data_IF_607190271992
#
_entry.id   IF_607190271992
#
_cell.length_a   1.000
_cell.length_b   1.000
_cell.length_c   1.000
_cell.angle_alpha   90.00
_cell.angle_beta   90.00
_cell.angle_gamma   90.00
#
_symmetry.space_group_name_H-M   'P 1'
#
loop_
_entity.id
_entity.type
_entity.pdbx_description
1 polymer ?
#
# COMPACT_ATOMS: atom_id res chain seq x y z
N UNK A 1 10.25 -19.48 -13.22
CA UNK A 1 8.83 -19.11 -11.91
C UNK A 1 9.30 -18.32 -10.67
N UNK A 2 9.13 -16.88 -10.69
CA UNK A 2 8.97 -15.88 -9.78
C UNK A 2 7.40 -16.13 -9.32
N UNK A 3 7.01 -17.09 -9.11
CA UNK A 3 5.47 -17.00 -8.41
C UNK A 3 5.45 -16.62 -7.30
N UNK A 4 5.01 -16.00 -6.95
CA UNK A 4 3.45 -16.04 -5.81
C UNK A 4 3.95 -15.44 -4.49
N UNK A 5 4.90 -14.20 -4.52
CA UNK A 5 5.22 -12.98 -3.01
C UNK A 5 4.70 -12.14 -3.72
N UNK A 6 3.40 -12.18 -3.33
CA UNK A 6 2.38 -10.38 -3.38
C UNK A 6 3.02 -9.81 -2.09
N UNK A 7 3.94 -8.70 -2.97
CA UNK A 7 5.02 -8.29 -1.95
C UNK A 7 4.40 -8.02 -0.18
N UNK A 8 5.09 -8.68 0.27
CA UNK A 8 4.80 -8.82 2.06
C UNK A 8 4.67 -7.77 2.70
N UNK A 9 5.92 -6.83 2.53
CA UNK A 9 6.19 -5.45 2.54
C UNK A 9 5.30 -4.53 2.76
N UNK A 10 4.32 -4.68 1.27
CA UNK A 10 3.33 -3.85 0.86
C UNK A 10 2.05 -4.03 1.74
N UNK A 11 2.04 -5.56 1.98
CA UNK A 11 0.46 -6.14 2.45
C UNK A 11 0.97 -5.20 3.97
N UNK A 12 2.00 -5.74 4.90
CA UNK A 12 1.97 -4.88 5.90
C UNK A 12 1.78 -3.66 5.98
N UNK A 13 2.51 -3.09 5.15
CA UNK A 13 1.93 -1.46 5.53
C UNK A 13 1.14 -1.06 4.86
N UNK A 14 0.26 -1.48 4.46
CA UNK A 14 -0.96 -1.49 4.42
C UNK A 14 -2.07 -1.77 5.31
N UNK A 15 -1.11 -2.91 5.96
CA UNK A 15 -2.39 -3.67 7.41
C UNK A 15 -2.06 -2.60 8.74
N UNK A 16 -0.75 -1.60 8.59
CA UNK A 16 -0.32 -0.97 9.44
C UNK A 16 -0.97 0.36 9.69
N UNK A 17 -1.47 0.58 8.33
CA UNK A 17 -1.93 1.94 8.03
C UNK A 17 -3.34 1.61 8.39
N UNK A 18 -4.12 0.68 8.36
CA UNK A 18 -5.27 0.61 8.49
C UNK A 18 -5.78 0.10 9.99
N UNK A 19 -4.67 -0.32 10.53
CA UNK A 19 -4.55 -0.43 12.45
C UNK A 19 -4.58 0.88 12.83
N UNK A 20 -3.51 2.18 12.42
CA UNK A 20 -3.08 3.11 12.93
C UNK A 20 -4.49 4.05 12.80
N UNK A 21 -5.23 3.71 11.54
CA UNK A 21 -6.56 4.71 11.75
C UNK A 21 -7.71 4.02 12.18
N UNK A 22 -7.70 3.07 12.27
CA UNK A 22 -8.91 1.93 12.94
C UNK A 22 -8.54 0.40 13.94
N UNK A 23 -7.80 1.09 14.90
CA UNK A 23 -7.46 -0.20 15.85
C UNK A 23 -8.48 -1.44 16.12
N UNK A 24 -9.79 -0.86 16.32
CA UNK A 24 -10.22 -2.01 16.56
C UNK A 24 -11.24 -2.28 15.21
N UNK A 25 -10.38 -2.44 14.49
CA UNK A 25 -10.76 -3.09 12.79
C UNK A 25 -11.58 -4.66 12.85
N UNK A 26 -12.83 -4.71 13.11
CA UNK A 26 -13.57 -5.63 12.68
C UNK A 26 -14.29 -6.26 12.11
N UNK A 27 -14.04 -4.82 10.90
CA UNK A 27 -14.42 -5.49 9.28
C UNK A 27 -13.19 -6.45 8.55
N UNK A 28 -13.79 -7.39 7.62
CA UNK A 28 -12.67 -7.56 6.87
C UNK A 28 -12.36 -7.17 5.60
N UNK A 29 -11.27 -7.07 5.15
CA UNK A 29 -10.22 -6.10 4.10
C UNK A 29 -10.46 -6.62 3.16
N UNK A 30 -11.31 -6.33 2.17
CA UNK A 30 -11.34 -7.20 0.76
C UNK A 30 -10.18 -6.69 -0.12
N UNK A 31 -9.88 -7.34 -0.93
CA UNK A 31 -8.82 -7.59 -1.76
C UNK A 31 -8.98 -7.39 -3.22
N UNK A 32 -8.90 -6.43 -4.67
CA UNK A 32 -9.52 -6.67 -5.49
C UNK A 32 -7.75 -6.69 -6.62
N UNK A 33 -7.34 -7.49 -7.42
CA UNK A 33 -6.45 -7.59 -8.31
C UNK A 33 -6.77 -6.34 -9.31
N UNK A 34 -6.02 -5.26 -9.86
CA UNK A 34 -6.21 -4.00 -10.85
C UNK A 34 -5.60 -4.82 -12.30
N UNK A 35 -6.68 -4.93 -13.23
CA UNK A 35 -5.90 -5.65 -14.34
C UNK A 35 -6.57 -4.19 -15.55
N UNK A 36 -5.94 -3.91 -16.21
CA UNK A 36 -6.15 -3.54 -17.88
C UNK A 36 -5.58 -4.00 -18.84
N UNK A 37 -6.24 -3.92 -19.85
CA UNK A 37 -5.85 -4.32 -21.15
C UNK A 37 -5.37 -6.31 -20.99
N UNK A 38 -5.58 -6.77 -20.19
CA UNK A 38 -4.75 -7.99 -19.81
C UNK A 38 -3.77 -8.02 -18.82
N UNK A 39 -3.13 -6.65 -18.53
CA UNK A 39 -1.70 -6.49 -17.88
C UNK A 39 -2.13 -6.16 -16.49
N UNK A 40 -1.64 -7.20 -15.37
CA UNK A 40 -1.93 -6.18 -13.87
C UNK A 40 -1.03 -5.33 -13.55
N UNK A 41 -1.85 -4.51 -12.88
CA UNK A 41 -1.24 -2.99 -12.51
C UNK A 41 -0.99 -2.65 -11.17
N UNK A 42 -1.79 -3.86 -10.50
CA UNK A 42 -1.11 -4.05 -9.01
C UNK A 42 -2.77 -4.19 -8.23
N UNK A 43 -2.71 -3.70 -6.80
CA UNK A 43 -3.87 -4.34 -5.84
C UNK A 43 -4.37 -3.09 -5.46
N UNK A 44 -5.49 -3.48 -4.66
CA UNK A 44 -6.24 -2.63 -4.07
C UNK A 44 -7.02 -3.08 -2.82
N UNK A 45 -6.83 -2.16 -1.72
CA UNK A 45 -7.24 -2.99 -0.58
C UNK A 45 -8.34 -1.81 0.36
N UNK A 46 -9.43 -2.56 0.33
CA UNK A 46 -10.53 -1.71 1.31
C UNK A 46 -11.21 -2.21 2.44
N UNK A 47 -11.31 -0.67 3.18
CA UNK A 47 -11.67 -1.40 4.64
C UNK A 47 -12.49 -0.13 5.29
N UNK A 48 -13.72 -0.44 5.60
CA UNK A 48 -14.54 0.85 5.91
C UNK A 48 -14.81 1.77 4.82
N UNK A 49 -14.05 3.39 4.91
CA UNK A 49 -14.16 4.05 4.55
C UNK A 49 -12.15 4.34 3.90
N UNK A 50 -11.37 3.55 4.24
CA UNK A 50 -10.25 4.06 4.00
C UNK A 50 -9.65 2.53 2.55
N UNK A 51 -8.86 3.20 1.83
CA UNK A 51 -8.85 2.49 0.41
C UNK A 51 -7.05 2.55 0.18
N UNK A 52 -6.30 1.32 0.15
CA UNK A 52 -5.12 1.60 -0.43
C UNK A 52 -4.96 0.99 -1.63
N UNK A 53 -4.18 1.64 -2.78
CA UNK A 53 -3.89 1.36 -4.29
C UNK A 53 -2.03 1.07 -4.25
N UNK A 54 -1.83 0.04 -4.56
CA UNK A 54 -0.39 -0.34 -4.72
C UNK A 54 -0.45 -0.50 -6.47
N UNK A 55 0.21 0.61 -7.04
CA UNK A 55 0.32 0.50 -8.59
C UNK A 55 1.25 -0.15 -8.89
N UNK A 56 1.94 -1.02 -9.05
CA UNK A 56 3.44 -1.51 -9.86
C UNK A 56 4.07 -1.12 -10.77
N UNK A 57 3.47 -0.17 -11.74
CA UNK A 57 4.46 0.37 -12.57
C UNK A 57 4.82 1.81 -12.07
N UNK A 58 4.06 2.45 -11.41
CA UNK A 58 4.27 3.61 -10.65
C UNK A 58 5.40 3.12 -9.14
N UNK A 59 5.86 1.81 -8.94
CA UNK A 59 6.11 1.66 -7.83
C UNK A 59 5.82 2.30 -6.33
N UNK A 60 4.39 2.53 -6.31
CA UNK A 60 4.02 3.29 -5.04
C UNK A 60 2.55 2.63 -4.55
N UNK A 61 2.64 3.09 -3.46
CA UNK A 61 1.03 2.78 -2.53
C UNK A 61 0.39 4.04 -1.99
N UNK A 62 -0.51 4.10 -2.53
CA UNK A 62 -1.63 5.11 -2.37
C UNK A 62 -2.27 4.95 -1.07
N UNK A 63 -2.68 6.01 -0.21
CA UNK A 63 -3.53 5.20 1.28
C UNK A 63 -4.28 6.44 1.40
N UNK A 64 -5.38 5.91 1.32
CA UNK A 64 -6.70 6.91 1.17
C UNK A 64 -7.30 6.66 3.02
N UNK A 65 -7.04 7.65 3.58
CA UNK A 65 -8.02 7.54 5.03
C UNK A 65 -9.36 7.70 4.97
N UNK A 66 -9.96 7.59 6.19
CA UNK A 66 -11.70 7.93 6.41
C UNK A 66 -11.65 9.51 6.42
N UNK A 67 -10.47 10.23 6.60
CA UNK A 67 -10.87 11.59 7.21
C UNK A 67 -10.50 12.41 5.70
N UNK A 68 -10.57 11.99 4.30
CA UNK A 68 -10.26 12.19 3.19
C UNK A 68 -8.61 12.39 2.78
N UNK A 69 -7.50 12.36 3.97
CA UNK A 69 -6.34 12.55 3.59
C UNK A 69 -5.71 11.48 2.64
N UNK A 70 -4.93 11.99 1.57
CA UNK A 70 -4.05 10.70 0.87
C UNK A 70 -2.75 11.05 1.38
N UNK A 71 -1.83 9.93 1.28
CA UNK A 71 -0.48 9.52 1.78
C UNK A 71 0.03 9.10 0.46
N UNK A 72 1.09 8.95 0.59
CA UNK A 72 1.66 8.34 -1.38
C UNK A 72 3.14 7.37 -0.65
N UNK A 73 3.22 6.24 -0.83
CA UNK A 73 4.33 5.69 -0.06
C UNK A 73 5.25 4.86 -1.34
N UNK A 74 6.68 5.52 -1.30
CA UNK A 74 7.49 4.97 -2.53
C UNK A 74 7.86 3.35 -2.30
N UNK A 75 7.33 2.34 -2.40
CA UNK A 75 7.69 0.92 -2.18
C UNK A 75 9.90 0.24 -2.20
N UNK A 76 10.18 1.11 -2.89
CA UNK A 76 12.04 1.22 -2.76
C UNK A 76 11.76 1.63 -1.08
N UNK A 77 11.33 2.94 -0.84
CA UNK A 77 11.94 3.41 0.87
C UNK A 77 11.18 2.20 1.67
N UNK A 78 10.49 1.06 1.15
CA UNK A 78 10.13 0.21 2.76
C UNK A 78 10.86 -0.61 2.53
N UNK A 79 11.46 -1.82 1.44
CA UNK A 79 12.20 -2.48 0.93
C UNK A 79 14.03 -2.28 1.51
N UNK A 80 13.83 -0.72 1.81
CA UNK A 80 15.15 -0.31 2.10
C UNK A 80 15.26 0.56 2.85
N UNK A 81 15.15 0.36 4.44
CA UNK A 81 15.05 2.03 5.24
C UNK A 81 16.00 2.57 5.66
N UNK A 82 16.74 2.20 4.74
CA UNK A 82 18.52 3.69 4.93
C UNK A 82 17.69 3.84 4.30
N UNK A 83 16.87 3.99 2.81
CA UNK A 83 16.64 4.83 1.72
C UNK A 83 15.85 6.00 2.19
N UNK A 84 14.85 6.01 3.20
CA UNK A 84 14.27 6.48 4.31
C UNK A 84 14.81 8.03 4.82
N UNK A 85 15.85 7.04 5.26
CA UNK A 85 16.96 7.97 6.40
C UNK A 85 17.84 9.28 5.25
N UNK A 86 17.92 8.58 4.40
CA UNK A 86 18.58 9.71 3.34
C UNK A 86 17.92 10.80 2.72
N UNK A 87 16.56 9.97 2.84
CA UNK A 87 15.92 11.18 1.67
C UNK A 87 14.79 12.29 3.04
N UNK A 88 14.82 11.62 4.05
CA UNK A 88 14.74 12.61 5.07
C UNK A 88 15.88 13.93 5.41
N UNK A 89 17.10 13.85 5.05
CA UNK A 89 18.13 14.32 5.15
C UNK A 89 18.20 15.38 4.06
N UNK A 90 17.79 15.60 2.74
CA UNK A 90 17.79 16.07 1.70
C UNK A 90 16.81 17.10 1.46
N UNK A 91 15.92 16.42 2.67
CA UNK A 91 14.66 17.99 2.66
C UNK A 91 14.90 19.22 3.42
#
# INVERSE_FOLDING_TARGET
MQENVWNGVVRERIWDFFLQHQPELDETVEESLLISDGHFLGQRFRCAQMEAVWLVEENVIKLHASNGSIESIDVETLENPAAQEASKRAA
#
